data_IF_775578646533
#
_entry.id   IF_775578646533
#
_cell.length_a   1.000
_cell.length_b   1.000
_cell.length_c   1.000
_cell.angle_alpha   90.00
_cell.angle_beta   90.00
_cell.angle_gamma   90.00
#
_symmetry.space_group_name_H-M   'P 1'
#
loop_
_entity.id
_entity.type
_entity.pdbx_description
1 polymer ?
#
# COMPACT_ATOMS: atom_id res chain seq x y z
N UNK A 1 -20.73 18.83 -3.94
CA UNK A 1 -20.04 18.51 -4.23
C UNK A 1 -19.62 17.27 -3.36
N UNK A 2 -19.82 15.94 -3.87
CA UNK A 2 -19.49 14.95 -2.98
C UNK A 2 -18.02 14.72 -2.32
N UNK A 3 -17.76 14.03 -1.34
CA UNK A 3 -16.62 13.26 -1.53
C UNK A 3 -15.50 12.85 -2.63
N UNK A 4 -16.32 11.65 -3.43
CA UNK A 4 -15.69 11.42 -4.38
C UNK A 4 -15.71 12.19 -5.44
N UNK A 5 -16.47 13.24 -5.52
CA UNK A 5 -16.47 14.09 -6.54
C UNK A 5 -14.71 15.26 -6.52
N UNK A 6 -14.86 15.82 -4.98
CA UNK A 6 -13.81 16.49 -4.69
C UNK A 6 -12.04 15.40 -4.79
N UNK A 7 -12.41 14.01 -4.88
CA UNK A 7 -11.17 13.13 -4.81
C UNK A 7 -10.88 13.44 -6.35
N UNK A 8 -11.98 12.91 -6.87
CA UNK A 8 -11.43 13.35 -8.95
C UNK A 8 -11.00 14.37 -9.35
N UNK A 9 -11.46 15.55 -8.64
CA UNK A 9 -11.10 16.64 -9.42
C UNK A 9 -9.40 17.00 -8.59
N UNK A 10 -9.34 16.53 -7.61
CA UNK A 10 -8.10 16.53 -7.11
C UNK A 10 -6.54 15.63 -8.01
N UNK A 11 -7.17 14.69 -8.03
CA UNK A 11 -6.84 13.45 -9.23
C UNK A 11 -6.30 14.13 -10.55
N UNK A 12 -7.27 14.70 -10.93
CA UNK A 12 -7.03 15.69 -12.49
C UNK A 12 -6.10 16.63 -12.47
N UNK A 13 -6.20 17.20 -11.83
CA UNK A 13 -5.03 18.66 -11.03
C UNK A 13 -3.82 18.53 -10.73
N UNK A 14 -3.30 16.90 -10.44
CA UNK A 14 -2.08 16.39 -10.48
C UNK A 14 -1.26 16.49 -11.58
N UNK A 15 0.20 16.87 -11.09
CA UNK A 15 0.91 16.34 -12.19
C UNK A 15 1.23 14.49 -12.25
N UNK A 16 1.98 14.80 -13.50
CA UNK A 16 2.67 13.11 -13.35
C UNK A 16 3.45 12.20 -11.93
N UNK A 17 4.13 13.51 -11.93
CA UNK A 17 5.60 13.09 -10.64
C UNK A 17 4.27 12.97 -9.42
N UNK A 18 3.44 14.04 -9.34
CA UNK A 18 2.59 14.08 -8.16
C UNK A 18 2.21 12.51 -7.80
N UNK A 19 1.16 12.24 -9.17
CA UNK A 19 0.61 11.01 -9.08
C UNK A 19 1.01 9.66 -8.85
N UNK A 20 2.62 9.51 -9.58
CA UNK A 20 3.61 9.23 -9.14
C UNK A 20 3.83 8.52 -7.45
N UNK A 21 4.28 9.87 -7.08
CA UNK A 21 4.57 9.80 -5.50
C UNK A 21 3.22 9.40 -5.08
N UNK A 22 2.24 9.69 -5.20
CA UNK A 22 1.13 8.89 -4.71
C UNK A 22 0.79 8.06 -4.42
N UNK A 23 1.38 6.97 -5.89
CA UNK A 23 1.30 5.33 -5.62
C UNK A 23 2.40 4.91 -5.01
N UNK A 24 3.75 5.27 -4.91
CA UNK A 24 4.59 4.80 -4.13
C UNK A 24 4.29 4.83 -2.64
N UNK A 25 3.62 5.90 -2.50
CA UNK A 25 3.17 6.16 -1.23
C UNK A 25 2.30 5.21 -0.59
N UNK A 26 1.49 4.50 -1.18
CA UNK A 26 -0.18 4.06 -1.50
C UNK A 26 0.51 2.06 -1.24
N UNK A 27 1.56 2.08 -1.88
CA UNK A 27 2.17 1.02 -2.19
C UNK A 27 3.22 0.66 -1.00
N UNK A 28 3.92 1.44 -0.63
CA UNK A 28 4.57 1.02 0.95
C UNK A 28 4.01 0.92 2.07
N UNK A 29 2.92 2.09 1.81
CA UNK A 29 1.57 2.43 2.87
C UNK A 29 0.97 0.84 3.41
N UNK A 30 0.22 0.27 1.84
CA UNK A 30 -0.36 -1.13 2.35
C UNK A 30 0.78 -2.23 2.78
N UNK A 31 1.88 -2.39 2.31
CA UNK A 31 3.18 -3.29 2.63
C UNK A 31 2.88 -2.80 4.20
N UNK A 32 3.56 -2.20 4.65
CA UNK A 32 3.79 -1.87 6.47
C UNK A 32 2.62 -2.41 6.71
N UNK A 33 1.13 -2.07 6.82
CA UNK A 33 0.02 -2.10 7.29
C UNK A 33 -0.48 -3.73 7.09
N UNK A 34 0.26 -4.35 6.00
CA UNK A 34 0.24 -6.05 5.89
C UNK A 34 1.22 -6.49 6.71
N UNK A 35 2.34 -6.05 7.13
CA UNK A 35 3.66 -6.44 7.94
C UNK A 35 2.83 -6.31 9.10
N UNK A 36 2.51 -5.13 10.18
CA UNK A 36 1.94 -5.13 11.05
C UNK A 36 0.86 -6.23 11.10
N UNK A 37 0.25 -6.42 10.90
CA UNK A 37 -0.92 -7.74 10.85
C UNK A 37 -0.37 -9.13 10.78
N UNK A 38 0.77 -8.94 9.83
CA UNK A 38 1.25 -10.59 9.75
C UNK A 38 2.20 -10.67 10.94
N UNK A 39 2.48 -9.76 11.73
CA UNK A 39 2.74 -9.70 12.99
C UNK A 39 2.68 -9.99 14.05
N UNK A 40 1.29 -9.62 13.87
CA UNK A 40 0.07 -9.71 15.55
C UNK A 40 -0.64 -11.15 15.14
N UNK A 41 -0.09 -11.89 13.54
CA UNK A 41 -1.16 -13.59 13.43
C UNK A 41 0.32 -14.53 14.26
N UNK A 42 1.68 -13.53 13.43
CA UNK A 42 3.01 -14.96 13.56
C UNK A 42 3.77 -14.20 14.76
N UNK A 43 3.35 -14.03 15.81
CA UNK A 43 4.43 -13.74 16.91
C UNK A 43 6.12 -14.08 17.04
N UNK A 44 5.76 -15.32 16.39
CA UNK A 44 6.90 -16.16 16.40
C UNK A 44 8.01 -16.26 15.37
N UNK A 45 7.49 -15.52 13.96
CA UNK A 45 8.06 -15.23 13.19
C UNK A 45 9.19 -14.11 13.26
N UNK A 46 10.03 -14.38 12.63
CA UNK A 46 11.23 -13.07 12.36
C UNK A 46 10.63 -12.13 11.32
N UNK A 47 11.61 -10.88 11.68
CA UNK A 47 11.34 -9.64 10.85
C UNK A 47 11.70 -10.36 9.29
N UNK A 48 12.36 -10.91 8.86
CA UNK A 48 12.66 -11.79 7.44
C UNK A 48 11.70 -12.49 7.09
N UNK A 49 10.64 -13.28 7.50
CA UNK A 49 10.19 -13.97 7.36
C UNK A 49 8.51 -13.13 7.30
N UNK A 50 8.74 -12.76 7.86
CA UNK A 50 7.31 -10.99 7.77
C UNK A 50 7.48 -10.71 6.33
N UNK A 51 8.31 -10.17 6.18
CA UNK A 51 8.93 -8.77 4.92
C UNK A 51 8.86 -10.26 3.60
N UNK A 52 9.45 -11.55 3.76
CA UNK A 52 9.43 -12.55 2.62
C UNK A 52 7.74 -12.87 2.45
N UNK A 53 6.78 -12.66 3.06
CA UNK A 53 5.64 -13.20 3.17
C UNK A 53 4.75 -12.27 2.60
N UNK A 54 5.17 -10.58 3.10
CA UNK A 54 4.88 -9.41 2.52
C UNK A 54 4.86 -9.80 1.20
N UNK A 55 6.10 -9.59 0.81
CA UNK A 55 6.92 -9.78 -0.99
C UNK A 55 5.76 -11.01 -1.73
N UNK A 56 5.63 -12.25 -0.90
CA UNK A 56 4.52 -13.24 -1.66
C UNK A 56 3.34 -12.54 -1.54
N UNK A 57 2.90 -12.09 -1.27
CA UNK A 57 1.53 -11.49 -1.17
C UNK A 57 0.83 -10.44 -2.10
N UNK A 58 2.16 -9.36 -2.23
CA UNK A 58 2.16 -8.28 -2.94
C UNK A 58 1.98 -9.06 -4.61
N UNK A 59 3.19 -9.84 -4.87
CA UNK A 59 3.53 -10.46 -6.05
C UNK A 59 2.24 -11.24 -6.48
N UNK A 60 1.57 -12.06 -5.71
CA UNK A 60 0.54 -12.56 -6.18
C UNK A 60 -0.75 -12.19 -5.98
N UNK A 61 -0.74 -10.46 -5.91
CA UNK A 61 -1.62 -9.87 -5.92
C UNK A 61 -2.61 -9.82 -7.48
N UNK A 62 -3.79 -9.60 -7.44
CA UNK A 62 -4.44 -9.54 -8.87
C UNK A 62 -5.70 -8.54 -8.98
N UNK A 63 -6.18 -8.26 -9.81
CA UNK A 63 -7.03 -7.04 -10.05
C UNK A 63 -7.91 -8.12 -10.49
#
# INVERSE_FOLDING_TARGET
MNAREIQIEIFKKMTPEQKLKLSMSLYWSARRLKASWLRQQHPDWTDEQVQNKVTEIFKNART
#
